data_IF_386702110042
#
_entry.id   IF_386702110042
#
_cell.length_a   1.000
_cell.length_b   1.000
_cell.length_c   1.000
_cell.angle_alpha   90.00
_cell.angle_beta   90.00
_cell.angle_gamma   90.00
#
_symmetry.space_group_name_H-M   'P 1'
#
loop_
_entity.id
_entity.type
_entity.pdbx_description
1 polymer ?
#
# COMPACT_ATOMS: atom_id res chain seq x y z
N UNK A 1 16.74 -4.95 -2.26
CA UNK A 1 16.44 -3.96 -1.35
C UNK A 1 14.97 -4.26 -0.66
N UNK A 2 14.70 -4.38 0.39
CA UNK A 2 13.12 -4.61 1.34
C UNK A 2 12.90 -3.01 0.95
N UNK A 3 12.48 -2.50 -0.05
CA UNK A 3 11.31 -1.69 0.11
C UNK A 3 10.31 -1.08 1.30
N UNK A 4 10.46 0.28 1.75
CA UNK A 4 8.86 0.70 2.70
C UNK A 4 8.17 1.39 1.95
N UNK A 5 6.73 1.16 1.19
CA UNK A 5 5.42 1.81 0.97
C UNK A 5 5.44 2.62 1.85
N UNK A 6 4.58 3.71 1.20
CA UNK A 6 3.91 4.51 2.19
C UNK A 6 2.52 4.79 1.62
N UNK A 7 1.18 4.57 2.52
CA UNK A 7 -0.05 4.56 2.28
C UNK A 7 -0.31 5.86 1.26
N UNK A 8 -0.46 6.08 0.12
CA UNK A 8 -1.17 7.27 -0.55
C UNK A 8 -2.68 6.80 -0.70
N UNK A 9 -3.27 6.10 -0.62
CA UNK A 9 -5.04 6.03 -1.14
C UNK A 9 -5.03 5.21 -1.95
N UNK A 10 -3.64 4.40 -2.35
CA UNK A 10 -3.63 3.63 -3.82
C UNK A 10 -3.42 2.31 -3.50
N UNK A 11 -3.56 1.21 -4.52
CA UNK A 11 -2.95 -0.16 -3.95
C UNK A 11 -1.36 -0.23 -4.14
N UNK A 12 -1.06 -0.04 -3.70
CA UNK A 12 1.00 -0.73 -3.66
C UNK A 12 0.69 -1.89 -4.00
N UNK A 13 2.12 -2.22 -4.94
CA UNK A 13 2.65 -3.57 -5.26
C UNK A 13 3.89 -3.50 -5.10
N UNK A 14 4.46 -4.48 -3.71
CA UNK A 14 5.71 -4.78 -3.43
C UNK A 14 6.59 -5.00 -4.64
N UNK A 15 7.83 -4.66 -5.20
CA UNK A 15 8.61 -5.35 -6.40
C UNK A 15 9.35 -6.85 -5.73
N UNK A 16 9.48 -7.58 -6.69
CA UNK A 16 10.27 -8.67 -5.99
C UNK A 16 11.35 -9.20 -7.18
N UNK A 17 12.27 -9.46 -6.47
CA UNK A 17 13.74 -9.57 -7.56
C UNK A 17 13.94 -10.91 -7.08
N UNK A 18 14.02 -11.96 -7.46
CA UNK A 18 14.96 -13.35 -7.32
C UNK A 18 16.34 -13.33 -8.28
N UNK A 19 17.15 -14.01 -7.20
CA UNK A 19 18.29 -14.43 -7.66
C UNK A 19 18.67 -15.91 -7.32
N UNK A 20 19.63 -16.32 -8.10
CA UNK A 20 20.11 -17.88 -7.96
C UNK A 20 21.92 -17.68 -8.41
N UNK A 21 22.79 -17.79 -7.55
CA UNK A 21 24.46 -17.35 -7.98
C UNK A 21 24.04 -15.88 -8.41
N UNK A 22 24.66 -16.01 -9.64
CA UNK A 22 24.91 -14.60 -10.41
C UNK A 22 23.58 -14.39 -11.36
N UNK A 23 22.47 -15.67 -11.75
CA UNK A 23 21.32 -15.51 -12.57
C UNK A 23 19.92 -14.92 -11.90
N UNK A 24 19.55 -13.57 -12.70
CA UNK A 24 18.39 -12.92 -12.28
C UNK A 24 17.18 -14.23 -12.77
N UNK A 25 16.03 -14.16 -11.84
CA UNK A 25 14.98 -15.21 -12.58
C UNK A 25 14.08 -14.54 -13.20
N UNK A 26 13.10 -14.59 -13.85
CA UNK A 26 11.90 -14.12 -14.70
C UNK A 26 10.67 -14.76 -13.77
N UNK A 27 9.75 -13.77 -13.58
CA UNK A 27 8.54 -14.01 -12.90
C UNK A 27 7.75 -14.50 -13.85
N UNK A 28 6.64 -15.40 -13.79
CA UNK A 28 5.85 -16.30 -14.15
C UNK A 28 6.49 -17.41 -15.33
N UNK A 29 8.04 -17.38 -15.37
CA UNK A 29 8.78 -18.28 -15.51
C UNK A 29 9.03 -19.00 -14.96
N UNK A 30 10.37 -18.74 -13.98
CA UNK A 30 11.10 -19.35 -13.28
C UNK A 30 10.36 -19.40 -11.52
N UNK A 31 9.82 -18.45 -11.53
CA UNK A 31 8.97 -18.03 -10.09
C UNK A 31 7.77 -18.09 -9.99
N UNK A 32 6.77 -17.59 -9.33
CA UNK A 32 5.50 -17.04 -8.86
C UNK A 32 5.90 -16.33 -7.73
N UNK A 33 4.84 -15.21 -7.68
CA UNK A 33 4.84 -14.26 -6.83
C UNK A 33 3.32 -14.08 -6.31
N UNK A 34 3.14 -14.25 -5.26
CA UNK A 34 1.94 -13.59 -4.06
C UNK A 34 1.95 -13.25 -2.75
N UNK A 35 1.27 -12.20 -2.63
CA UNK A 35 0.86 -11.87 -1.31
C UNK A 35 1.56 -10.12 -0.79
N UNK A 36 2.10 -10.20 -2.28
CA UNK A 36 2.68 -8.65 -2.85
C UNK A 36 2.12 -7.37 -2.85
N UNK A 37 0.96 -7.46 -2.62
CA UNK A 37 -0.18 -6.43 -2.95
C UNK A 37 -0.68 -5.65 -1.95
N UNK A 38 -0.56 -4.71 -1.67
CA UNK A 38 -1.57 -4.02 -0.09
C UNK A 38 -1.90 -2.82 -0.60
N UNK A 39 -3.01 -2.51 0.27
CA UNK A 39 -3.72 -0.90 0.29
C UNK A 39 -3.83 -0.38 1.41
N UNK A 40 -3.78 -1.07 2.28
CA UNK A 40 -3.44 -0.05 3.62
C UNK A 40 -2.44 -0.39 4.52
N UNK A 41 -2.38 0.37 5.40
CA UNK A 41 -0.75 0.62 6.57
C UNK A 41 -1.25 -0.67 7.14
N UNK A 42 0.50 -1.34 7.27
CA UNK A 42 0.25 -2.80 8.05
C UNK A 42 1.65 -3.55 7.24
N UNK A 43 1.81 -4.99 7.78
CA UNK A 43 2.88 -5.77 7.95
C UNK A 43 1.88 -6.44 6.86
N UNK A 44 2.39 -6.79 5.86
CA UNK A 44 2.34 -8.13 5.06
C UNK A 44 3.28 -9.17 4.42
N UNK A 45 2.88 -10.64 4.36
CA UNK A 45 3.64 -11.59 3.99
C UNK A 45 3.80 -11.73 2.65
N UNK A 46 4.75 -11.68 1.63
CA UNK A 46 4.61 -12.09 0.76
C UNK A 46 5.09 -13.56 0.19
N UNK A 47 5.22 -14.43 -0.65
CA UNK A 47 5.37 -15.55 -1.00
C UNK A 47 5.88 -15.82 -2.34
N UNK A 48 7.36 -16.31 -2.52
CA UNK A 48 7.97 -16.60 -3.72
C UNK A 48 7.75 -18.12 -4.00
N UNK A 49 7.29 -18.54 -5.09
CA UNK A 49 7.28 -20.31 -5.56
C UNK A 49 8.14 -20.52 -6.70
N UNK A 50 8.76 -21.45 -6.90
CA UNK A 50 9.78 -21.75 -7.75
C UNK A 50 8.57 -22.37 -8.96
N UNK A 51 9.13 -22.78 -10.20
CA UNK A 51 8.24 -23.33 -11.02
C UNK A 51 9.33 -24.16 -12.24
N UNK A 52 9.23 -24.89 -12.66
CA UNK A 52 10.45 -26.37 -13.58
C UNK A 52 11.15 -26.45 -12.65
N UNK A 53 12.60 -26.16 -13.19
CA UNK A 53 13.88 -26.44 -12.76
C UNK A 53 14.20 -25.93 -11.16
N UNK A 54 13.74 -24.40 -10.94
CA UNK A 54 13.73 -23.41 -9.79
C UNK A 54 12.77 -24.46 -8.41
N UNK A 55 12.76 -25.41 -7.64
CA UNK A 55 11.52 -25.60 -6.62
C UNK A 55 11.72 -25.08 -5.52
N UNK A 56 10.73 -25.26 -4.60
CA UNK A 56 10.64 -25.01 -3.11
C UNK A 56 9.90 -23.60 -2.93
N UNK A 57 9.46 -22.54 -1.87
CA UNK A 57 8.94 -21.74 -1.70
C UNK A 57 9.70 -21.10 -0.32
N UNK A 58 9.60 -19.53 -0.69
CA UNK A 58 10.32 -18.52 -0.03
C UNK A 58 8.98 -17.56 0.74
N UNK A 59 9.31 -16.98 1.65
CA UNK A 59 8.17 -16.14 2.78
C UNK A 59 9.14 -14.74 2.76
N UNK A 60 8.87 -13.67 2.44
CA UNK A 60 9.57 -12.73 3.20
C UNK A 60 8.32 -11.43 3.53
N UNK A 61 8.41 -10.92 4.46
CA UNK A 61 7.55 -9.91 5.10
C UNK A 61 7.71 -7.92 4.54
N UNK A 62 6.88 -7.06 4.03
CA UNK A 62 7.15 -5.72 3.91
C UNK A 62 6.38 -5.19 4.63
N UNK A 63 6.05 -3.72 4.88
CA UNK A 63 5.28 -3.29 5.79
C UNK A 63 5.24 -1.78 5.01
N UNK A 64 3.47 -1.77 4.71
CA UNK A 64 3.15 -0.34 4.14
C UNK A 64 2.35 0.40 5.25
N UNK A 65 3.82 1.38 5.40
CA UNK A 65 3.70 3.18 6.49
C UNK A 65 2.06 3.55 6.41
N UNK A 66 1.64 3.74 7.51
CA UNK A 66 0.93 4.54 7.51
C UNK A 66 0.79 6.38 6.93
N UNK A 67 -0.32 6.97 6.42
CA UNK A 67 -0.28 8.02 5.97
C UNK A 67 -0.48 9.09 7.31
N UNK A 68 0.91 10.01 7.20
CA UNK A 68 1.14 10.71 8.08
C UNK A 68 0.52 12.22 7.86
N UNK A 69 -0.99 11.95 9.26
CA UNK A 69 -1.93 13.34 9.26
C UNK A 69 -1.11 14.54 9.42
N UNK A 70 0.48 14.28 10.06
CA UNK A 70 0.60 16.16 10.40
C UNK A 70 0.67 16.87 8.98
N UNK A 71 0.81 16.21 7.67
CA UNK A 71 0.88 17.07 6.48
C UNK A 71 -0.55 17.03 5.59
N UNK A 72 -1.49 16.97 6.24
CA UNK A 72 -2.95 16.87 5.72
C UNK A 72 -2.90 18.40 5.70
N UNK A 73 -3.38 18.84 4.66
CA UNK A 73 -4.22 20.33 4.76
C UNK A 73 -5.65 20.57 4.62
N UNK A 74 -6.46 21.43 5.80
CA UNK A 74 -7.39 21.07 6.07
C UNK A 74 -8.16 22.62 5.06
N UNK A 75 -8.59 22.51 3.62
CA UNK A 75 -9.34 23.22 3.40
C UNK A 75 -11.23 23.15 4.06
N UNK A 76 -10.75 24.78 4.33
CA UNK A 76 -12.65 25.21 4.90
C UNK A 76 -13.06 25.72 3.66
N UNK A 77 -13.78 25.58 3.22
CA UNK A 77 -15.02 26.08 2.18
C UNK A 77 -15.96 27.01 3.32
N UNK A 78 -15.52 28.64 2.86
CA UNK A 78 -15.65 29.61 3.29
C UNK A 78 -16.93 29.82 2.27
N UNK A 79 -18.43 29.25 1.58
CA UNK A 79 -19.02 30.22 1.29
C UNK A 79 -20.03 30.31 1.85
N UNK A 80 -19.91 31.17 2.52
CA UNK A 80 -21.09 32.34 3.40
C UNK A 80 -21.55 32.52 2.19
N UNK A 81 -22.69 32.18 1.83
CA UNK A 81 -23.56 32.67 0.88
C UNK A 81 -24.78 33.63 1.54
N UNK A 82 -24.55 34.70 1.94
CA UNK A 82 -25.59 35.63 1.88
C UNK A 82 -26.91 35.57 3.07
N UNK A 83 -27.27 36.17 4.18
CA UNK A 83 -28.44 36.52 4.80
C UNK A 83 -30.07 36.44 3.95
N UNK A 84 -30.58 35.87 4.60
CA UNK A 84 -32.04 35.57 5.09
C UNK A 84 -33.14 34.59 5.11
N UNK A 85 -32.72 33.92 6.25
CA UNK A 85 -33.98 33.84 7.37
C UNK A 85 -33.95 33.22 8.25
N UNK A 86 -34.76 33.54 9.99
CA UNK A 86 -34.50 33.73 10.92
C UNK A 86 -34.04 31.89 11.32
N UNK A 87 -33.71 31.48 12.14
CA UNK A 87 -33.36 30.31 12.25
C UNK A 87 -33.28 30.72 13.94
N UNK A 88 -33.98 30.18 14.80
CA UNK A 88 -34.50 29.66 16.57
C UNK A 88 -34.02 28.39 16.51
N UNK A 89 -33.08 28.03 17.47
CA UNK A 89 -32.85 26.88 17.69
C UNK A 89 -32.81 26.79 19.44
N UNK A 90 -33.84 26.21 19.71
CA UNK A 90 -34.63 25.93 21.20
C UNK A 90 -33.16 25.56 21.92
N UNK A 91 -33.01 25.89 23.73
CA UNK A 91 -32.53 25.03 24.39
C UNK A 91 -32.76 24.00 25.13
N UNK A 92 -32.09 22.70 25.61
CA UNK A 92 -32.40 21.91 26.63
C UNK A 92 -31.31 22.47 27.34
#
# INVERSE_FOLDING_TARGET
LIGSLTYDGTSQVQPVKVTVGDAVLLEGLDYEVTGNTATKAGTYQLTVKGIGSFEGTATAKFTVAAADMSKATVGMANKLTANKKEQVQKVS
#
